data_IF_439262863677
#
_entry.id   IF_439262863677
#
_cell.length_a   1.000
_cell.length_b   1.000
_cell.length_c   1.000
_cell.angle_alpha   90.00
_cell.angle_beta   90.00
_cell.angle_gamma   90.00
#
_symmetry.space_group_name_H-M   'P 1'
#
loop_
_entity.id
_entity.type
_entity.pdbx_description
1 polymer ?
#
# COMPACT_ATOMS: atom_id res chain seq x y z
N UNK A 1 2.97 3.88 7.64
CA UNK A 1 2.60 2.73 7.86
C UNK A 1 2.76 1.77 8.92
N UNK A 2 4.37 1.83 8.97
CA UNK A 2 4.95 0.99 10.00
C UNK A 2 4.90 1.11 11.00
N UNK A 3 5.21 2.34 11.92
CA UNK A 3 4.56 2.68 13.30
C UNK A 3 3.38 1.96 13.98
N UNK A 4 2.24 2.52 13.41
CA UNK A 4 1.02 2.24 13.12
C UNK A 4 0.89 0.67 13.35
N UNK A 5 1.26 0.07 12.70
CA UNK A 5 1.65 -1.60 12.13
C UNK A 5 2.44 -2.28 13.75
N UNK A 6 3.47 -1.84 14.19
CA UNK A 6 4.06 -1.75 15.67
C UNK A 6 2.95 -2.08 16.91
N UNK A 7 2.11 -1.09 16.68
CA UNK A 7 0.87 -0.46 17.93
C UNK A 7 -0.13 -1.59 17.61
N UNK A 8 -0.31 -2.44 16.55
CA UNK A 8 -1.18 -3.11 16.20
C UNK A 8 -0.70 -4.82 16.93
N UNK A 9 -1.78 -5.55 17.57
CA UNK A 9 -1.23 -6.81 17.38
C UNK A 9 -0.59 -7.84 16.36
N UNK A 10 -0.05 -7.60 16.39
CA UNK A 10 0.59 -8.27 14.67
C UNK A 10 1.66 -9.57 15.38
N UNK A 11 0.55 -11.21 14.80
CA UNK A 11 1.70 -12.31 14.93
C UNK A 11 2.90 -11.93 14.76
N UNK A 12 4.08 -12.72 15.45
CA UNK A 12 5.73 -12.56 15.23
C UNK A 12 6.36 -13.07 14.14
N UNK A 13 5.64 -14.09 13.75
CA UNK A 13 6.13 -14.57 12.33
C UNK A 13 5.40 -13.60 11.24
N UNK A 14 4.50 -12.46 11.13
CA UNK A 14 4.52 -11.26 9.85
C UNK A 14 5.03 -10.09 10.56
N UNK A 15 5.76 -9.73 11.72
CA UNK A 15 6.15 -8.42 11.56
C UNK A 15 7.91 -8.60 10.89
N UNK A 16 8.10 -7.29 10.91
CA UNK A 16 9.06 -6.72 10.11
C UNK A 16 8.88 -6.86 8.69
N UNK A 17 9.70 -7.86 7.46
CA UNK A 17 9.48 -7.94 6.81
C UNK A 17 8.33 -8.24 5.63
N UNK A 18 7.39 -9.36 6.12
CA UNK A 18 6.40 -9.57 5.20
C UNK A 18 5.07 -8.87 4.98
N UNK A 19 4.46 -8.03 6.49
CA UNK A 19 3.95 -7.00 6.98
C UNK A 19 4.72 -5.97 5.69
N UNK A 20 5.50 -5.17 5.81
CA UNK A 20 6.12 -4.62 5.06
C UNK A 20 6.16 -4.96 3.72
N UNK A 21 6.21 -6.06 3.28
CA UNK A 21 5.54 -6.23 1.66
C UNK A 21 4.12 -6.12 1.08
N UNK A 22 3.74 -6.59 2.30
CA UNK A 22 1.90 -6.82 1.92
C UNK A 22 1.40 -5.61 1.86
N UNK A 23 1.91 -4.29 2.65
CA UNK A 23 2.00 -2.74 2.92
C UNK A 23 2.33 -1.89 1.38
N UNK A 24 3.75 -2.71 0.87
CA UNK A 24 4.05 -1.82 -0.35
C UNK A 24 3.61 -2.02 -1.46
N UNK A 25 2.91 -3.54 -1.71
CA UNK A 25 2.03 -3.73 -2.98
C UNK A 25 0.62 -2.84 -2.43
N UNK A 26 0.46 -2.97 -1.42
CA UNK A 26 -1.41 -2.22 -1.89
C UNK A 26 -1.08 -1.03 -2.15
N UNK A 27 0.33 -0.34 -1.47
CA UNK A 27 0.51 0.80 -1.51
C UNK A 27 0.30 1.01 -3.24
N UNK A 28 1.55 0.30 -3.95
CA UNK A 28 1.77 0.00 -5.61
C UNK A 28 0.47 -0.23 -6.46
N UNK A 29 -0.86 -0.60 -5.48
CA UNK A 29 -1.70 -0.78 -6.05
C UNK A 29 -2.78 0.22 -6.83
N UNK A 30 -2.71 0.83 -5.27
CA UNK A 30 -3.57 2.28 -5.31
C UNK A 30 -2.63 3.61 -6.47
N UNK A 31 -1.45 3.21 -6.25
CA UNK A 31 -0.80 4.54 -6.99
C UNK A 31 -1.06 4.03 -8.43
N UNK A 32 -1.18 2.55 -8.70
CA UNK A 32 -1.67 2.37 -10.34
C UNK A 32 -3.12 2.74 -10.88
N UNK A 33 -4.02 2.96 -10.08
CA UNK A 33 -5.35 2.76 -9.47
C UNK A 33 -5.60 4.52 -9.90
N UNK A 34 -4.56 5.29 -9.03
CA UNK A 34 -4.67 6.65 -8.97
C UNK A 34 -4.06 7.31 -10.23
N UNK A 35 -3.34 6.79 -11.12
CA UNK A 35 -2.23 7.21 -12.00
C UNK A 35 -4.21 6.87 -13.14
N UNK A 36 -4.10 6.16 -13.61
CA UNK A 36 -5.30 6.10 -13.96
C UNK A 36 -6.64 6.06 -14.52
N UNK A 37 -6.84 6.81 -12.83
CA UNK A 37 -8.07 7.58 -12.53
C UNK A 37 -7.83 9.32 -13.13
N UNK A 38 -6.82 9.06 -12.77
CA UNK A 38 -6.12 10.90 -12.92
C UNK A 38 -6.04 11.16 -14.46
N UNK A 39 -5.85 10.16 -15.11
CA UNK A 39 -5.09 10.14 -16.32
C UNK A 39 -6.67 10.25 -17.04
N UNK A 40 -7.78 9.33 -16.49
CA UNK A 40 -9.15 9.75 -17.76
C UNK A 40 -9.69 10.82 -17.24
N UNK A 41 -9.81 11.22 -15.77
CA UNK A 41 -10.68 12.10 -15.69
C UNK A 41 -10.22 13.19 -16.38
N UNK A 42 -8.41 14.05 -16.54
CA UNK A 42 -7.98 14.51 -17.44
C UNK A 42 -8.31 14.92 -18.38
N UNK A 43 -9.18 13.86 -19.49
CA UNK A 43 -9.25 13.87 -20.99
C UNK A 43 -8.03 13.59 -21.77
N UNK A 44 -6.79 13.30 -21.10
CA UNK A 44 -5.49 13.21 -21.54
C UNK A 44 -5.35 11.73 -22.49
N UNK A 45 -6.33 11.06 -22.61
CA UNK A 45 -6.50 9.98 -22.97
C UNK A 45 -8.33 9.69 -23.50
#
# INVERSE_FOLDING_TARGET
>A
VRERLDLHPVRKAYRGMPIAFISAGLMALAFMAFDKSLLTNLHLV
#
